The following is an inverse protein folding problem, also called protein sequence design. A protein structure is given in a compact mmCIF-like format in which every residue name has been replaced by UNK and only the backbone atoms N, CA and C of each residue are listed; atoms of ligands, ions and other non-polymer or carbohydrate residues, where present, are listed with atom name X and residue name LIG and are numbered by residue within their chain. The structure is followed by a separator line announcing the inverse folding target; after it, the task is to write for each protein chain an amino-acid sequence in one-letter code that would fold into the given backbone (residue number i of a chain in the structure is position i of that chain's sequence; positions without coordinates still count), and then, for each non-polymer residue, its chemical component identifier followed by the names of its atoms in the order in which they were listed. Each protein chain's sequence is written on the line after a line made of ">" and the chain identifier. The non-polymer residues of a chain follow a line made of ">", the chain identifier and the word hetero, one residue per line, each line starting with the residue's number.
data_IF_768934754007
#
_entry.id   IF_768934754007
#
_cell.length_a   1.000
_cell.length_b   1.000
_cell.length_c   1.000
_cell.angle_alpha   90.00
_cell.angle_beta   90.00
_cell.angle_gamma   90.00
#
_symmetry.space_group_name_H-M   'P 1'
#
loop_
_entity.id
_entity.type
_entity.pdbx_description
1 polymer ?
#
# COMPACT_ATOMS: atom_id res chain seq x y z
N UNK A 1 -25.76 5.34 -21.90
CA UNK A 1 -24.07 4.69 -21.23
C UNK A 1 -23.45 6.09 -20.30
N UNK A 2 -24.10 5.53 -19.05
CA UNK A 2 -23.38 6.91 -18.05
C UNK A 2 -23.25 6.38 -16.71
N UNK A 3 -21.95 6.27 -16.32
CA UNK A 3 -21.38 6.75 -15.39
C UNK A 3 -21.77 5.19 -14.40
N UNK A 4 -21.08 4.22 -14.26
CA UNK A 4 -20.53 3.04 -13.44
C UNK A 4 -20.20 3.71 -11.79
N UNK A 5 -21.02 4.66 -11.12
CA UNK A 5 -21.06 5.21 -9.50
C UNK A 5 -20.91 4.00 -8.60
N UNK A 6 -20.43 2.89 -9.08
CA UNK A 6 -20.26 2.53 -7.58
C UNK A 6 -19.11 2.76 -7.07
N UNK A 7 -19.21 4.31 -6.07
CA UNK A 7 -19.58 4.89 -4.75
C UNK A 7 -19.52 3.52 -4.04
N UNK A 8 -19.11 2.82 -4.18
CA UNK A 8 -18.65 1.63 -2.75
C UNK A 8 -18.18 2.17 -1.33
N UNK A 9 -18.84 2.14 -0.93
CA UNK A 9 -18.47 3.11 0.59
C UNK A 9 -18.11 2.55 1.43
N UNK A 10 -16.73 1.54 0.62
CA UNK A 10 -15.99 0.65 1.06
C UNK A 10 -14.96 1.51 2.17
N UNK A 11 -15.07 1.51 3.70
CA UNK A 11 -14.40 1.97 4.73
C UNK A 11 -13.39 1.52 4.67
N UNK A 12 -12.56 3.34 4.56
CA UNK A 12 -11.43 3.04 4.07
C UNK A 12 -10.37 2.24 5.43
N UNK A 13 -9.24 1.80 4.44
CA UNK A 13 -8.72 0.64 5.48
C UNK A 13 -7.52 1.74 6.40
N UNK A 14 -7.77 1.95 7.57
CA UNK A 14 -7.00 2.51 8.38
C UNK A 14 -5.52 1.08 8.33
N UNK A 15 -4.37 1.81 8.35
CA UNK A 15 -3.13 1.03 9.05
C UNK A 15 -3.27 0.98 10.22
N UNK A 16 -3.57 -0.18 10.77
CA UNK A 16 -3.73 -0.70 12.63
C UNK A 16 -2.12 -0.50 12.80
N UNK A 17 -1.71 -0.70 14.37
CA UNK A 17 -0.43 -1.06 14.55
C UNK A 17 0.11 -2.48 14.07
N UNK A 18 1.63 -1.74 14.32
CA UNK A 18 2.59 -2.81 13.34
C UNK A 18 2.52 -2.73 11.57
N UNK A 19 1.58 -2.07 11.12
CA UNK A 19 0.95 -1.39 9.77
C UNK A 19 1.72 -0.57 9.18
N UNK A 20 1.82 -0.39 7.67
CA UNK A 20 2.82 1.28 7.55
C UNK A 20 2.18 1.24 6.13
N UNK A 21 2.00 2.70 5.67
CA UNK A 21 1.76 2.87 4.56
C UNK A 21 3.21 3.37 3.49
N UNK A 22 3.23 2.84 2.93
CA UNK A 22 4.56 3.16 1.55
C UNK A 22 3.79 3.47 0.34
N UNK A 23 5.34 4.00 -0.66
CA UNK A 23 5.10 4.07 -1.77
C UNK A 23 5.54 3.10 -2.75
N UNK A 24 5.83 2.18 -3.82
CA UNK A 24 6.13 0.92 -4.26
C UNK A 24 7.05 1.91 -5.47
N UNK A 25 8.40 2.07 -4.74
CA UNK A 25 9.38 2.35 -5.93
C UNK A 25 9.88 1.95 -6.83
N UNK A 26 9.48 0.21 -6.67
CA UNK A 26 10.36 -0.87 -8.02
C UNK A 26 9.84 -1.98 -8.04
N UNK A 27 9.55 -2.47 -8.93
CA UNK A 27 8.79 -4.23 -9.31
C UNK A 27 10.23 -4.61 -9.63
N UNK A 28 10.36 -5.64 -8.41
CA UNK A 28 11.98 -6.62 -8.08
C UNK A 28 11.33 -8.14 -8.96
N UNK A 29 9.82 -8.37 -9.66
CA UNK A 29 9.78 -9.88 -10.28
C UNK A 29 9.54 -10.74 -9.07
N UNK A 30 8.86 -12.14 -9.63
CA UNK A 30 8.53 -13.05 -8.50
C UNK A 30 7.71 -12.38 -7.44
N UNK A 31 6.16 -11.54 -7.64
CA UNK A 31 5.28 -11.30 -6.62
C UNK A 31 6.78 -10.28 -5.85
N UNK A 32 7.30 -9.46 -5.84
CA UNK A 32 7.90 -9.31 -4.88
C UNK A 32 8.11 -7.89 -5.45
N UNK A 33 7.91 -6.56 -4.31
CA UNK A 33 8.13 -5.12 -4.89
C UNK A 33 8.72 -4.56 -3.60
N UNK A 34 9.94 -3.22 -3.94
CA UNK A 34 10.60 -2.52 -3.31
C UNK A 34 9.50 -1.28 -3.09
N UNK A 35 9.12 -1.20 -1.45
CA UNK A 35 8.31 -0.36 -1.07
C UNK A 35 9.24 0.54 0.07
N UNK A 36 8.89 2.32 -0.50
CA UNK A 36 9.41 2.95 0.23
C UNK A 36 8.53 3.74 1.74
N UNK A 37 8.56 2.81 2.74
CA UNK A 37 7.35 3.12 3.79
C UNK A 37 7.33 5.14 4.22
N UNK A 38 6.74 4.84 5.07
CA UNK A 38 6.21 6.22 5.62
C UNK A 38 7.19 6.21 7.15
N UNK A 39 7.85 5.62 7.49
CA UNK A 39 8.61 5.11 8.40
C UNK A 39 10.51 5.38 8.20
N UNK A 40 10.36 5.77 6.82
CA UNK A 40 11.32 6.11 6.64
C UNK A 40 12.30 5.10 5.63
N UNK A 41 11.71 3.75 6.35
CA UNK A 41 12.75 2.42 5.52
C UNK A 41 12.12 1.97 4.58
N UNK A 42 13.17 1.24 3.22
CA UNK A 42 13.00 0.53 2.44
C UNK A 42 12.26 -0.85 2.64
N UNK A 43 11.53 -1.75 2.48
CA UNK A 43 11.20 -2.94 2.38
C UNK A 43 10.91 -3.65 1.30
N UNK A 44 11.51 -4.90 1.02
CA UNK A 44 10.84 -6.26 0.26
C UNK A 44 9.81 -6.28 0.67
N UNK A 45 9.06 -6.52 -0.21
CA UNK A 45 7.47 -6.16 0.12
C UNK A 45 6.99 -7.29 -0.74
N UNK A 46 5.78 -8.81 0.06
CA UNK A 46 5.87 -9.24 -1.35
C UNK A 46 4.22 -9.62 -1.39
N UNK A 47 4.04 -9.79 -2.64
CA UNK A 47 2.28 -9.83 -2.74
C UNK A 47 1.76 -10.74 -2.54
N UNK A 48 0.48 -11.25 -2.14
CA UNK A 48 -0.41 -12.15 -1.95
C UNK A 48 -1.27 -12.66 -3.29
N UNK A 49 -1.05 -13.91 -3.29
CA UNK A 49 -1.25 -14.43 -4.65
C UNK A 49 -2.77 -14.20 -5.11
N UNK A 50 -3.96 -13.63 -3.99
CA UNK A 50 -5.03 -13.53 -4.01
C UNK A 50 -5.19 -12.17 -4.54
N UNK A 51 -4.19 -11.04 -4.53
CA UNK A 51 -4.15 -9.48 -4.51
C UNK A 51 -3.41 -9.43 -5.96
N UNK A 52 -2.68 -10.17 -6.98
CA UNK A 52 -2.25 -10.15 -7.70
C UNK A 52 -3.23 -10.85 -9.08
N UNK A 53 -4.28 -11.28 -9.00
CA UNK A 53 -5.63 -11.58 -9.28
C UNK A 53 -6.70 -10.50 -9.65
N UNK A 54 -6.51 -9.59 -8.37
CA UNK A 54 -7.68 -8.11 -8.23
C UNK A 54 -6.97 -6.86 -8.56
N UNK A 55 -5.81 -6.77 -8.34
CA UNK A 55 -5.40 -5.32 -8.47
C UNK A 55 -3.70 -5.41 -9.29
N UNK A 56 -3.92 -4.34 -10.42
CA UNK A 56 -2.81 -4.39 -10.78
C UNK A 56 -1.76 -2.81 -9.85
N UNK A 57 -0.73 -3.79 -9.68
CA UNK A 57 0.50 -3.00 -8.53
C UNK A 57 1.48 -1.93 -9.76
N UNK A 58 1.59 -1.04 -9.65
CA UNK A 58 2.84 -0.42 -10.32
C UNK A 58 3.74 0.70 -9.24
N UNK A 59 4.40 1.26 -10.29
CA UNK A 59 5.39 1.76 -9.33
C UNK A 59 4.40 3.71 -9.09
N UNK A 60 4.84 4.18 -7.65
CA UNK A 60 3.83 5.47 -7.49
C UNK A 60 2.95 4.92 -6.87
N UNK A 61 2.20 3.86 -6.61
CA UNK A 61 1.45 3.33 -6.35
C UNK A 61 1.34 3.35 -4.58
N UNK A 62 0.37 4.10 -3.92
CA UNK A 62 0.44 4.47 -2.67
C UNK A 62 -0.03 2.40 -1.93
N UNK A 63 0.65 1.67 -1.17
CA UNK A 63 -0.24 0.51 -0.98
C UNK A 63 0.67 0.42 1.05
N UNK A 64 -0.49 -0.49 1.66
CA UNK A 64 -0.26 -0.69 2.93
C UNK A 64 0.39 -2.04 3.14
N UNK A 65 1.57 -1.70 3.95
CA UNK A 65 2.52 -3.02 4.17
C UNK A 65 2.40 -2.95 5.61
N UNK A 66 2.59 -4.75 5.38
CA UNK A 66 2.78 -5.42 6.97
C UNK A 66 3.74 -6.18 7.04
N UNK A 67 5.05 -5.19 7.66
CA UNK A 67 6.34 -5.94 8.42
C UNK A 67 6.48 -6.97 8.93
N UNK A 68 7.11 -8.05 8.41
CA UNK A 68 7.47 -8.87 9.06
C UNK A 68 7.98 -8.81 10.52
N UNK A 69 7.71 -10.09 11.52
CA UNK A 69 7.92 -9.73 12.59
C UNK A 69 9.38 -10.17 13.04
N UNK A 70 10.13 -10.82 12.23
CA UNK A 70 11.61 -11.17 12.37
C UNK A 70 12.66 -10.43 11.14
N UNK A 71 12.23 -10.06 10.23
CA UNK A 71 12.63 -9.26 9.43
C UNK A 71 11.79 -7.69 9.20
N UNK A 72 11.14 -6.98 10.38
CA UNK A 72 10.54 -5.56 10.55
C UNK A 72 10.89 -5.19 9.80
N UNK A 73 12.31 -4.77 9.71
CA UNK A 73 13.07 -3.73 8.60
C UNK A 73 13.23 -3.61 7.07
N UNK A 74 13.21 -5.39 6.75
CA UNK A 74 14.16 -5.56 5.69
C UNK A 74 12.38 -6.22 4.52
N UNK A 75 11.91 -6.59 5.14
CA UNK A 75 10.84 -7.23 4.69
C UNK A 75 9.19 -7.06 5.38
N UNK A 76 8.16 -7.27 4.05
CA UNK A 76 6.48 -7.26 4.63
C UNK A 76 5.77 -8.04 3.11
N UNK A 77 4.76 -7.75 3.90
CA UNK A 77 3.46 -8.25 3.01
C UNK A 77 2.75 -7.38 2.57
N UNK A 78 1.82 -7.08 1.55
CA UNK A 78 0.95 -5.78 1.03
C UNK A 78 -0.08 -6.78 1.45
N UNK A 79 -0.59 -5.34 1.95
CA UNK A 79 -2.40 -5.66 2.20
C UNK A 79 -3.06 -5.21 1.72
N UNK A 80 -2.67 -4.25 1.43
CA UNK A 80 -4.15 -3.47 0.74
C UNK A 80 -3.28 -1.93 -0.35
N UNK A 81 -4.06 -1.90 -1.86
CA UNK A 81 -3.56 -1.01 -2.31
C UNK A 81 -4.42 0.36 -2.65
N UNK A 82 -3.89 1.41 -1.92
CA UNK A 82 -5.09 3.04 -1.96
C UNK A 82 -4.95 2.98 -3.39
N UNK A 83 -6.70 3.70 -3.45
CA UNK A 83 -6.83 4.39 -4.67
C UNK A 83 -6.41 5.93 -4.24
N UNK A 84 -6.82 6.72 -5.90
CA UNK A 84 -6.41 8.18 -5.21
C UNK A 84 -7.27 8.84 -4.69
N UNK A 85 -8.52 8.06 -4.16
CA UNK A 85 -9.68 9.14 -3.45
C UNK A 85 -8.95 8.84 -1.91
N UNK A 86 -9.01 7.59 -1.75
CA UNK A 86 -8.17 6.91 -0.51
C UNK A 86 -6.80 7.72 -0.06
N UNK A 87 -6.14 7.71 -0.97
CA UNK A 87 -5.15 8.59 -0.54
C UNK A 87 -4.82 9.96 -0.61
N UNK A 88 -6.39 10.87 -0.65
CA UNK A 88 -6.41 12.02 -0.24
C UNK A 88 -7.34 12.42 1.02
N UNK A 89 -7.98 11.28 1.72
CA UNK A 89 -8.57 11.06 2.90
C UNK A 89 -7.25 10.65 3.94
N UNK A 90 -6.67 10.10 3.71
CA UNK A 90 -5.63 9.56 4.39
C UNK A 90 -4.09 10.71 4.57
N UNK A 91 -4.15 11.74 3.52
CA UNK A 91 -3.32 12.58 4.03
C UNK A 91 -4.39 13.82 4.51
N UNK A 92 -5.62 13.64 4.36
CA UNK A 92 -6.18 14.92 5.32
C UNK A 92 -6.23 14.48 6.53
N UNK A 93 -5.91 13.21 7.11
CA UNK A 93 -6.25 12.52 8.16
C UNK A 93 -4.76 12.71 8.94
N UNK A 94 -3.63 13.15 8.25
CA UNK A 94 -2.15 13.16 9.11
C UNK A 94 -1.37 12.01 8.60
N UNK A 95 -2.02 10.79 8.00
CA UNK A 95 -1.57 9.54 8.26
C UNK A 95 -0.25 9.42 6.87
N UNK A 96 -0.29 10.00 6.13
CA UNK A 96 -0.13 10.33 4.79
C UNK A 96 1.72 10.95 5.23
N UNK A 97 1.72 11.67 6.18
CA UNK A 97 2.37 12.57 6.32
C UNK A 97 3.92 12.93 6.13
N UNK A 98 4.93 12.02 5.46
CA UNK A 98 6.16 11.58 5.41
C UNK A 98 6.76 11.57 4.46
N UNK A 99 5.81 11.72 3.12
CA UNK A 99 6.12 11.06 1.96
C UNK A 99 6.60 12.31 0.70
N UNK A 100 6.89 13.25 1.32
CA UNK A 100 7.19 14.53 0.74
C UNK A 100 8.53 14.62 0.42
#
# INVERSE_FOLDING_TARGET
>A
MSKNEEKSNKELVLPTEGQVVGIITQLLGFNRVKVKCADGKTRVCRIPGKMIKKVWLKEGDVVLVAPWEFQYDEKGDIIWRYEKNEIKELKERGLLGVLA
#
